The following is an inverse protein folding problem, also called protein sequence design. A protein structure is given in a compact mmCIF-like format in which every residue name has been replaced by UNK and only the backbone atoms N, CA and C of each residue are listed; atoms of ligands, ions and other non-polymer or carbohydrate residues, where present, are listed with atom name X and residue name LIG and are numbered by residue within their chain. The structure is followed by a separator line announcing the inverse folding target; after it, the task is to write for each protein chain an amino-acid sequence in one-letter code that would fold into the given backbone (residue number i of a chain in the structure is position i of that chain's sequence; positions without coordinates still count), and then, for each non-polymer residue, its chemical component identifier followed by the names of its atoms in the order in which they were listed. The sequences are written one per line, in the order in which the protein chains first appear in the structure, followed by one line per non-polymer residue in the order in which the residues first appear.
data_IF_989085252343
#
_entry.id   IF_989085252343
#
_cell.length_a   1.000
_cell.length_b   1.000
_cell.length_c   1.000
_cell.angle_alpha   90.00
_cell.angle_beta   90.00
_cell.angle_gamma   90.00
#
_symmetry.space_group_name_H-M   'P 1'
#
loop_
_entity.id
_entity.type
_entity.pdbx_description
1 polymer ?
#
# COMPACT_ATOMS: atom_id res chain seq x y z
N UNK A 1 -19.61 32.58 -51.82
CA UNK A 1 -18.57 32.80 -50.72
C UNK A 1 -18.63 31.77 -50.02
N UNK A 2 -16.76 31.30 -49.94
CA UNK A 2 -16.85 29.91 -49.64
C UNK A 2 -16.22 30.13 -47.73
N UNK A 3 -17.03 28.81 -47.36
CA UNK A 3 -17.33 28.63 -45.80
C UNK A 3 -16.26 28.91 -45.07
N UNK A 4 -16.31 29.55 -44.39
CA UNK A 4 -15.43 30.22 -42.83
C UNK A 4 -14.44 28.82 -42.16
N UNK A 5 -12.59 28.87 -42.17
CA UNK A 5 -12.05 28.04 -41.21
C UNK A 5 -12.95 27.60 -39.91
N UNK A 6 -12.68 26.36 -39.81
CA UNK A 6 -12.47 26.13 -38.33
C UNK A 6 -11.64 25.28 -37.88
N UNK A 7 -10.43 25.49 -37.71
CA UNK A 7 -9.54 26.23 -36.39
C UNK A 7 -10.11 24.83 -35.15
N UNK A 8 -8.89 24.12 -34.46
CA UNK A 8 -8.96 23.60 -33.11
C UNK A 8 -9.04 22.04 -33.28
N UNK A 9 -7.82 21.01 -33.42
CA UNK A 9 -7.71 19.80 -33.28
C UNK A 9 -7.26 19.98 -31.63
N UNK A 10 -8.06 20.37 -30.58
CA UNK A 10 -7.88 20.23 -29.16
C UNK A 10 -6.97 18.75 -28.60
N UNK A 11 -5.55 19.09 -28.30
CA UNK A 11 -5.19 18.03 -27.48
C UNK A 11 -5.40 18.12 -26.41
N UNK A 12 -6.08 17.28 -25.82
CA UNK A 12 -6.18 16.30 -24.65
C UNK A 12 -5.21 15.23 -24.40
N UNK A 13 -4.06 15.73 -24.17
CA UNK A 13 -2.94 14.69 -23.26
C UNK A 13 -3.85 14.52 -21.92
N UNK A 14 -4.10 12.94 -21.76
CA UNK A 14 -4.54 12.67 -20.54
C UNK A 14 -3.82 12.85 -19.73
N UNK A 15 -3.55 13.55 -18.39
CA UNK A 15 -2.38 13.66 -17.71
C UNK A 15 -2.57 12.64 -16.71
N UNK A 16 -1.91 11.52 -17.04
CA UNK A 16 -2.02 10.33 -15.93
C UNK A 16 -1.68 10.92 -14.95
N UNK A 17 -2.26 11.05 -14.01
CA UNK A 17 -2.07 11.56 -12.17
C UNK A 17 -1.54 10.17 -12.14
N UNK A 18 -0.10 10.15 -12.02
CA UNK A 18 1.16 9.45 -11.15
C UNK A 18 0.92 10.25 -9.41
N UNK A 19 -0.38 9.25 -8.91
CA UNK A 19 -0.13 9.62 -7.54
C UNK A 19 1.38 9.74 -6.55
N UNK A 20 1.64 10.51 -6.70
CA UNK A 20 2.58 10.80 -5.86
C UNK A 20 1.68 11.29 -4.35
N UNK A 21 2.17 9.72 -3.81
CA UNK A 21 1.51 9.35 -2.04
C UNK A 21 2.54 9.59 -1.39
N UNK A 22 1.94 10.63 -0.21
CA UNK A 22 3.14 11.36 0.20
C UNK A 22 4.23 9.97 1.26
N UNK A 23 5.56 9.84 1.16
CA UNK A 23 6.79 9.51 2.09
C UNK A 23 6.07 9.35 3.49
N UNK A 24 5.19 10.11 3.96
CA UNK A 24 4.41 10.64 5.28
C UNK A 24 3.45 9.26 5.43
N UNK A 25 2.72 8.51 4.45
CA UNK A 25 2.65 7.01 4.36
C UNK A 25 3.14 5.90 5.42
N UNK A 26 4.80 5.72 4.38
CA UNK A 26 5.17 5.08 4.67
C UNK A 26 6.24 5.12 5.98
N UNK A 27 6.26 5.75 6.08
CA UNK A 27 6.61 6.54 7.69
C UNK A 27 5.98 5.77 8.66
N UNK A 28 4.59 6.19 8.79
CA UNK A 28 3.48 5.48 9.44
C UNK A 28 2.75 4.20 9.51
N UNK A 29 3.11 3.27 8.70
CA UNK A 29 2.83 1.79 8.35
C UNK A 29 3.62 0.62 8.85
N UNK A 30 4.82 1.42 9.19
CA UNK A 30 5.79 0.49 9.84
C UNK A 30 5.69 0.43 11.48
N UNK A 31 6.02 -0.56 11.80
CA UNK A 31 6.28 -0.49 13.43
C UNK A 31 6.86 -0.01 14.08
N UNK A 32 8.22 0.89 13.47
CA UNK A 32 9.21 1.72 14.00
C UNK A 32 10.46 0.97 13.79
N UNK A 33 11.60 2.12 14.77
CA UNK A 33 12.62 1.53 14.97
C UNK A 33 13.33 0.05 15.65
N UNK A 34 13.47 -1.19 15.22
CA UNK A 34 13.92 -2.53 15.97
C UNK A 34 13.06 -3.49 15.16
N UNK A 35 12.14 -3.25 14.51
CA UNK A 35 11.02 -4.08 13.90
C UNK A 35 11.72 -4.68 12.75
N UNK A 36 11.17 -5.71 12.12
CA UNK A 36 11.63 -6.22 10.93
C UNK A 36 10.86 -5.78 9.50
N UNK A 37 11.56 -5.83 8.18
CA UNK A 37 10.88 -5.40 6.79
C UNK A 37 9.79 -6.03 6.77
N UNK A 38 9.51 -7.09 7.02
CA UNK A 38 8.20 -8.44 7.23
C UNK A 38 6.70 -7.57 8.14
N UNK A 39 7.62 -6.73 8.93
CA UNK A 39 6.14 -6.23 9.82
C UNK A 39 5.51 -4.67 9.46
N UNK A 40 4.32 -4.68 9.64
CA UNK A 40 3.52 -3.94 9.37
C UNK A 40 2.52 -3.38 10.99
N UNK A 41 2.36 -2.13 11.38
CA UNK A 41 1.20 -1.61 12.51
C UNK A 41 -0.07 -1.94 11.42
N UNK A 42 -1.34 -3.47 12.77
CA UNK A 42 -1.96 -3.47 12.35
C UNK A 42 -3.23 -2.07 12.76
N UNK A 43 -4.09 -1.64 11.86
CA UNK A 43 -4.76 -0.58 11.67
C UNK A 43 -4.25 0.60 11.25
N UNK A 44 -3.09 0.71 10.99
CA UNK A 44 -2.15 1.87 10.25
C UNK A 44 -2.73 1.95 9.01
N UNK A 45 -2.41 3.17 8.24
CA UNK A 45 -2.82 3.12 7.00
C UNK A 45 -1.41 2.34 5.62
N UNK A 46 -2.00 1.92 5.39
CA UNK A 46 -1.68 1.03 3.68
C UNK A 46 -0.98 1.75 2.66
N UNK A 47 -0.42 1.29 1.77
CA UNK A 47 -0.23 2.28 0.87
C UNK A 47 -1.02 1.05 -0.30
N UNK A 48 -1.69 1.10 -1.13
CA UNK A 48 -2.71 0.14 -2.11
C UNK A 48 -1.54 -0.86 -3.03
N UNK A 49 -0.44 0.51 -3.68
CA UNK A 49 0.62 -0.41 -4.07
C UNK A 49 1.59 -2.27 -3.38
N UNK A 50 1.21 -2.31 -2.10
CA UNK A 50 1.01 -3.32 -1.26
C UNK A 50 0.25 -4.68 -2.03
N UNK A 51 -0.89 -4.17 -2.58
CA UNK A 51 -1.58 -5.08 -3.24
C UNK A 51 -2.02 -6.12 -2.35
N UNK A 52 -2.12 -7.40 -2.46
CA UNK A 52 -2.40 -8.82 -2.04
C UNK A 52 -1.06 -9.07 -0.97
N UNK A 53 -0.12 -8.29 -0.86
CA UNK A 53 0.83 -8.48 0.20
C UNK A 53 0.62 -8.84 1.47
N UNK A 54 1.22 -9.66 2.14
CA UNK A 54 0.55 -10.35 3.40
C UNK A 54 2.07 -9.90 4.48
N UNK A 55 2.38 -9.43 5.33
CA UNK A 55 3.20 -9.06 6.54
C UNK A 55 2.95 -9.34 7.74
N UNK A 56 3.65 -9.18 8.83
CA UNK A 56 3.26 -9.94 10.27
C UNK A 56 3.36 -8.49 10.95
N UNK A 57 2.15 -8.93 11.75
CA UNK A 57 1.94 -7.49 12.91
C UNK A 57 2.99 -7.36 13.39
N UNK A 58 3.23 -6.43 14.76
CA UNK A 58 4.32 -5.65 15.40
C UNK A 58 4.81 -7.18 16.41
N UNK A 59 3.60 -7.49 16.66
CA UNK A 59 3.50 -8.39 17.78
C UNK A 59 3.79 -10.06 17.22
N UNK A 60 3.74 -10.09 15.89
CA UNK A 60 4.03 -11.05 15.15
C UNK A 60 2.85 -12.11 15.39
N UNK A 61 1.58 -11.68 16.19
CA UNK A 61 0.49 -12.73 16.67
C UNK A 61 -0.12 -13.21 15.18
N UNK A 62 -0.34 -12.00 14.07
CA UNK A 62 -1.01 -12.37 13.32
C UNK A 62 -0.54 -11.93 12.07
N UNK A 63 -1.11 -12.05 10.60
CA UNK A 63 -1.01 -11.90 8.78
C UNK A 63 -1.78 -10.39 8.69
N UNK A 64 -0.90 -9.43 8.21
CA UNK A 64 -1.75 -8.64 7.76
C UNK A 64 -1.69 -8.14 6.58
N UNK A 65 -2.89 -7.70 5.83
CA UNK A 65 -3.57 -7.53 4.19
C UNK A 65 -3.55 -6.15 4.17
N UNK A 66 -2.99 -5.33 3.28
CA UNK A 66 -3.77 -4.08 2.78
C UNK A 66 -4.89 -3.82 2.42
N UNK A 67 -6.06 -3.76 3.15
CA UNK A 67 -7.33 -3.70 2.84
C UNK A 67 -8.13 -2.27 2.85
N UNK A 68 -8.27 -1.97 1.96
CA UNK A 68 -9.35 -0.63 2.19
C UNK A 68 -8.65 0.69 2.52
N UNK A 69 -7.33 0.63 2.27
CA UNK A 69 -5.90 1.74 2.64
C UNK A 69 -5.79 1.66 4.27
N UNK A 70 -5.94 0.05 4.66
CA UNK A 70 -5.37 -0.07 5.92
C UNK A 70 -4.99 -1.61 6.39
N UNK A 71 -3.98 -1.56 7.14
CA UNK A 71 -3.32 -3.11 7.45
C UNK A 71 -4.44 -3.56 8.14
N UNK A 72 -5.06 -4.54 7.59
CA UNK A 72 -6.01 -5.48 8.58
C UNK A 72 -5.59 -6.54 8.26
N UNK A 73 -5.71 -7.13 9.75
CA UNK A 73 -5.70 -8.66 9.83
C UNK A 73 -6.44 -9.58 9.44
N UNK A 74 -6.09 -10.66 8.93
CA UNK A 74 -6.22 -11.76 7.55
C UNK A 74 -6.37 -12.73 8.23
N UNK A 75 -5.28 -13.16 9.37
CA UNK A 75 -5.16 -14.52 10.09
C UNK A 75 -4.53 -13.98 11.12
N UNK A 76 -5.10 -14.87 12.20
CA UNK A 76 -4.63 -14.81 13.76
C UNK A 76 -3.49 -15.83 13.45
N UNK A 77 -2.49 -15.88 14.56
CA UNK A 77 -1.21 -17.18 14.62
C UNK A 77 -1.54 -17.29 15.81
N UNK A 78 -1.93 -16.66 16.84
CA UNK A 78 -2.31 -17.40 18.21
C UNK A 78 -0.94 -17.06 19.23
N UNK A 79 -0.18 -17.00 18.75
CA UNK A 79 1.73 -16.85 18.81
C UNK A 79 2.65 -15.90 17.97
N UNK A 80 3.61 -15.50 18.71
CA UNK A 80 4.16 -14.49 18.04
C UNK A 80 5.02 -15.46 16.65
N UNK A 81 5.13 -16.22 16.28
CA UNK A 81 5.15 -16.46 15.63
C UNK A 81 4.96 -16.86 14.25
N UNK A 82 4.38 -15.36 13.79
CA UNK A 82 4.77 -14.93 12.49
C UNK A 82 6.03 -14.45 11.78
N UNK A 83 6.42 -14.88 10.85
CA UNK A 83 7.47 -14.85 9.63
C UNK A 83 6.81 -14.41 8.54
N UNK A 84 7.82 -13.22 7.84
CA UNK A 84 7.97 -13.61 6.54
C UNK A 84 9.28 -12.55 6.01
N UNK A 85 8.79 -12.15 4.72
CA UNK A 85 9.80 -11.38 4.28
C UNK A 85 9.99 -10.09 3.81
N UNK A 86 10.81 -8.84 3.36
CA UNK A 86 10.30 -8.11 2.48
C UNK A 86 9.59 -7.93 1.53
N UNK A 87 9.35 -8.86 0.78
CA UNK A 87 8.35 -9.12 -0.40
C UNK A 87 6.88 -9.15 0.04
N UNK A 88 6.61 -9.33 1.32
CA UNK A 88 5.20 -9.44 1.76
C UNK A 88 4.71 -11.31 1.57
N UNK A 89 5.48 -12.14 2.25
CA UNK A 89 5.21 -13.58 2.38
C UNK A 89 4.52 -14.03 3.57
N UNK A 90 3.89 -13.14 4.61
CA UNK A 90 4.27 -13.59 5.98
C UNK A 90 2.85 -15.20 5.55
N UNK A 91 3.84 -15.84 6.78
CA UNK A 91 3.05 -16.84 7.51
C UNK A 91 3.03 -17.04 8.78
N UNK A 92 2.12 -17.52 9.77
CA UNK A 92 2.14 -18.51 10.55
C UNK A 92 3.21 -20.06 10.35
#
# INVERSE_FOLDING_TARGET
MKVTAILFTLAAAVAVNASAVPAAIQARDTCGAGYGADQRRTNSPCQASNGDRHFCGCDRTGVVECQRGYWTEVRDCRSATCRGNNQGSARC
#
